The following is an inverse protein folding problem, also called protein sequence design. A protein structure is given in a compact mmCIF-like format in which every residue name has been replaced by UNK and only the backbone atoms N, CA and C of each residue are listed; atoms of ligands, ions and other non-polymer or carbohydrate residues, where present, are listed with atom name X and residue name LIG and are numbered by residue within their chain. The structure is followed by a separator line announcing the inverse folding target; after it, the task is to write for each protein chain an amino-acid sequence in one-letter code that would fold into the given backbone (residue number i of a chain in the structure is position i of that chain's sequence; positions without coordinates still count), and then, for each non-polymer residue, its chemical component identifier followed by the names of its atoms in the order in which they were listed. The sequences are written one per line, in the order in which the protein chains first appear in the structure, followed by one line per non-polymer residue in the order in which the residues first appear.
data_IF_534316240577
#
_entry.id   IF_534316240577
#
_cell.length_a   1.000
_cell.length_b   1.000
_cell.length_c   1.000
_cell.angle_alpha   90.00
_cell.angle_beta   90.00
_cell.angle_gamma   90.00
#
_symmetry.space_group_name_H-M   'P 1'
#
loop_
_entity.id
_entity.type
_entity.pdbx_description
1 polymer ?
#
# COMPACT_ATOMS: atom_id res chain seq x y z
N UNK A 1 -26.49 7.16 3.12
CA UNK A 1 -26.36 7.33 4.36
C UNK A 1 -26.52 5.31 4.79
N UNK A 2 -24.81 5.70 5.92
CA UNK A 2 -25.08 4.20 6.69
C UNK A 2 -24.89 4.64 8.27
N UNK A 3 -25.01 3.16 8.43
CA UNK A 3 -24.94 3.02 10.22
C UNK A 3 -24.85 1.53 10.67
N UNK A 4 -23.54 1.26 11.05
CA UNK A 4 -23.33 -0.19 11.64
C UNK A 4 -24.62 -1.03 12.42
N UNK A 5 -24.91 -0.19 13.55
CA UNK A 5 -25.64 -0.61 14.54
C UNK A 5 -26.90 -1.34 14.53
N UNK A 6 -27.59 -0.43 13.44
CA UNK A 6 -28.81 -1.21 13.06
C UNK A 6 -28.90 -1.26 11.50
N UNK A 7 -27.82 -1.71 11.20
CA UNK A 7 -27.56 -2.06 9.86
C UNK A 7 -28.18 -1.12 8.84
N UNK A 8 -28.42 -0.08 8.89
CA UNK A 8 -28.92 0.71 7.73
C UNK A 8 -27.41 1.15 6.66
N UNK A 9 -27.66 0.73 5.50
CA UNK A 9 -26.58 1.08 3.71
C UNK A 9 -25.88 0.20 4.36
N UNK A 10 -26.16 -0.58 5.17
CA UNK A 10 -25.19 -1.92 4.75
C UNK A 10 -25.87 -3.27 4.23
N UNK A 11 -25.16 -3.75 2.59
CA UNK A 11 -26.21 -4.18 1.54
C UNK A 11 -26.02 -5.89 1.84
N UNK A 12 -24.80 -6.22 2.71
CA UNK A 12 -24.44 -7.67 3.39
C UNK A 12 -23.14 -7.38 4.22
N UNK A 13 -22.64 -8.60 4.70
CA UNK A 13 -21.80 -8.57 5.47
C UNK A 13 -21.35 -9.91 5.22
N UNK A 14 -19.45 -10.41 6.11
CA UNK A 14 -19.76 -11.84 5.36
C UNK A 14 -18.05 -11.88 6.37
N UNK A 15 -18.57 -13.23 6.88
CA UNK A 15 -17.56 -13.54 8.46
C UNK A 15 -16.33 -13.96 7.68
N UNK A 16 -14.75 -13.87 7.54
CA UNK A 16 -13.99 -14.11 7.08
C UNK A 16 -12.92 -15.13 8.28
N UNK A 17 -12.57 -16.10 7.55
CA UNK A 17 -12.13 -17.43 8.59
C UNK A 17 -10.63 -16.83 8.90
N UNK A 18 -9.95 -16.02 8.60
CA UNK A 18 -8.56 -15.55 8.52
C UNK A 18 -8.29 -13.88 8.76
N UNK A 19 -7.34 -13.58 9.41
CA UNK A 19 -7.07 -12.38 9.42
C UNK A 19 -6.54 -11.42 8.20
N UNK A 20 -5.98 -10.47 7.69
CA UNK A 20 -5.45 -10.01 6.98
C UNK A 20 -5.50 -8.61 6.95
N UNK A 21 -4.22 -7.70 6.35
CA UNK A 21 -4.40 -6.38 6.00
C UNK A 21 -4.46 -6.14 4.74
N UNK A 22 -4.59 -6.94 3.96
CA UNK A 22 -4.93 -6.27 2.17
C UNK A 22 -6.54 -5.62 2.15
N UNK A 23 -5.96 -4.29 1.60
CA UNK A 23 -7.17 -3.92 0.69
C UNK A 23 -7.86 -4.67 0.04
N UNK A 24 -9.53 -4.88 -0.05
CA UNK A 24 -10.61 -5.72 -0.78
C UNK A 24 -9.99 -5.16 -2.13
N UNK A 25 -9.82 -5.91 -3.28
CA UNK A 25 -9.68 -5.52 -5.08
C UNK A 25 -11.13 -5.88 -5.28
N UNK A 26 -11.83 -4.80 -5.84
CA UNK A 26 -13.21 -5.18 -6.55
C UNK A 26 -13.12 -5.40 -7.96
N UNK A 27 -13.49 -6.17 -8.82
CA UNK A 27 -13.52 -6.28 -10.38
C UNK A 27 -14.13 -7.70 -10.98
N UNK A 28 -14.69 -7.14 -11.67
CA UNK A 28 -15.54 -8.32 -12.26
C UNK A 28 -16.45 -8.87 -11.94
N UNK A 29 -17.27 -8.37 -11.09
CA UNK A 29 -18.18 -9.25 -10.08
C UNK A 29 -17.59 -9.78 -9.04
N UNK A 30 -16.21 -9.51 -8.65
CA UNK A 30 -15.47 -10.19 -7.88
C UNK A 30 -14.97 -9.26 -6.68
N UNK A 31 -14.68 -9.86 -5.61
CA UNK A 31 -13.73 -9.11 -4.29
C UNK A 31 -12.96 -10.23 -4.43
N UNK A 32 -11.71 -9.86 -4.00
CA UNK A 32 -10.71 -10.36 -3.89
C UNK A 32 -9.86 -9.71 -2.39
N UNK A 33 -9.58 -11.14 -2.04
CA UNK A 33 -8.44 -10.56 -0.19
C UNK A 33 -7.49 -11.44 -0.14
N UNK A 34 -6.26 -11.05 0.48
CA UNK A 34 -5.60 -12.16 1.16
C UNK A 34 -5.88 -12.11 2.83
N UNK A 35 -5.78 -13.76 3.07
CA UNK A 35 -5.29 -13.62 4.59
C UNK A 35 -4.49 -14.73 5.27
N UNK A 36 -3.98 -15.07 6.38
CA UNK A 36 -3.44 -15.81 7.24
C UNK A 36 -3.39 -16.18 8.28
N UNK A 37 -3.11 -17.52 8.46
CA UNK A 37 -3.07 -17.91 10.08
C UNK A 37 -2.29 -16.68 10.77
N UNK A 38 -2.29 -16.68 12.19
CA UNK A 38 -2.18 -15.50 12.75
C UNK A 38 -0.58 -16.28 13.63
N UNK A 39 -0.25 -17.26 13.25
CA UNK A 39 1.43 -17.97 13.19
C UNK A 39 1.61 -17.72 11.83
N UNK A 40 1.42 -17.40 10.95
CA UNK A 40 2.03 -17.51 9.17
C UNK A 40 2.03 -19.14 8.78
N UNK A 41 1.53 -19.77 9.25
CA UNK A 41 2.03 -21.48 9.04
C UNK A 41 1.00 -21.55 7.39
N UNK A 42 -0.09 -20.76 7.21
CA UNK A 42 -0.90 -20.83 5.94
C UNK A 42 -1.05 -19.31 5.40
N UNK A 43 -1.23 -19.59 3.95
CA UNK A 43 -1.49 -18.08 3.51
C UNK A 43 -2.69 -18.34 2.61
N UNK A 44 -3.91 -17.80 2.40
CA UNK A 44 -4.70 -17.91 1.54
C UNK A 44 -5.44 -16.77 1.00
N UNK A 45 -6.31 -17.23 -0.06
CA UNK A 45 -6.80 -16.30 -1.45
C UNK A 45 -8.19 -16.52 -1.09
N UNK A 46 -9.05 -15.41 -1.38
CA UNK A 46 -10.38 -15.62 -0.64
C UNK A 46 -11.29 -14.48 -1.71
N UNK A 47 -12.23 -15.35 -2.35
CA UNK A 47 -12.93 -14.38 -3.76
C UNK A 47 -14.49 -14.57 -2.79
N UNK A 48 -14.85 -13.53 -3.32
CA UNK A 48 -16.65 -13.53 -2.86
C UNK A 48 -17.32 -12.68 -3.87
N UNK A 49 -18.46 -12.74 -4.07
CA UNK A 49 -18.95 -12.47 -4.80
C UNK A 49 -19.44 -10.96 -4.24
N UNK A 50 -19.33 -9.89 -5.02
CA UNK A 50 -19.45 -8.49 -4.86
C UNK A 50 -20.85 -8.16 -5.14
N UNK A 51 -21.70 -8.66 -5.13
CA UNK A 51 -23.56 -8.55 -4.98
C UNK A 51 -23.73 -9.34 -4.48
N UNK A 52 -23.64 -10.36 -3.50
CA UNK A 52 -24.30 -11.48 -2.67
C UNK A 52 -23.37 -11.26 -1.60
N UNK A 53 -21.94 -10.87 -1.32
CA UNK A 53 -21.03 -11.38 -0.28
C UNK A 53 -20.93 -12.80 0.13
N UNK A 54 -21.37 -13.66 -0.97
CA UNK A 54 -21.08 -15.11 -0.72
C UNK A 54 -19.60 -15.36 -0.78
N UNK A 55 -18.87 -16.14 -0.24
CA UNK A 55 -17.59 -16.89 -0.47
C UNK A 55 -17.79 -17.72 -1.59
N UNK A 56 -17.11 -17.27 -2.84
CA UNK A 56 -17.21 -18.23 -4.06
C UNK A 56 -15.81 -19.10 -3.94
N UNK A 57 -14.96 -18.56 -3.70
CA UNK A 57 -13.29 -19.22 -3.33
C UNK A 57 -13.18 -18.79 -2.26
N UNK A 58 -12.61 -20.24 -1.26
CA UNK A 58 -11.27 -19.68 -0.21
C UNK A 58 -10.74 -21.13 -0.50
N UNK A 59 -9.48 -20.61 -0.07
CA UNK A 59 -8.29 -21.61 -0.91
C UNK A 59 -6.91 -21.09 -0.18
N UNK A 60 -6.32 -22.32 0.57
CA UNK A 60 -5.26 -21.99 1.15
C UNK A 60 -3.96 -22.18 -0.28
N UNK A 61 -3.27 -21.42 -0.75
CA UNK A 61 -2.10 -21.09 -1.86
C UNK A 61 -0.59 -21.73 -1.37
N UNK A 62 -0.14 -20.95 0.09
CA UNK A 62 0.86 -21.23 0.93
C UNK A 62 0.86 -22.25 1.99
N UNK A 63 1.55 -23.05 2.40
CA UNK A 63 2.02 -23.50 3.44
C UNK A 63 3.34 -23.67 4.14
N UNK A 64 3.84 -23.37 5.37
CA UNK A 64 5.04 -22.84 5.49
C UNK A 64 5.31 -23.46 6.77
N UNK A 65 6.44 -24.36 7.28
CA UNK A 65 6.58 -24.83 8.39
C UNK A 65 7.32 -24.05 9.30
N UNK A 66 8.16 -22.78 9.16
CA UNK A 66 8.62 -22.07 9.94
C UNK A 66 8.81 -20.99 9.75
N UNK A 67 7.45 -19.94 9.61
CA UNK A 67 7.53 -18.62 9.23
C UNK A 67 8.35 -18.00 10.29
N UNK A 68 9.09 -16.66 9.38
CA UNK A 68 9.85 -15.78 10.41
C UNK A 68 9.07 -14.93 11.29
N UNK A 69 9.34 -15.06 12.24
CA UNK A 69 8.00 -14.32 13.73
C UNK A 69 8.18 -12.55 13.72
N UNK A 70 7.18 -11.94 13.40
CA UNK A 70 6.81 -10.62 12.86
C UNK A 70 7.64 -9.48 14.34
N UNK A 71 7.81 -9.95 15.41
CA UNK A 71 8.32 -9.16 16.29
C UNK A 71 7.56 -8.18 16.76
N UNK A 72 6.06 -8.14 15.62
CA UNK A 72 5.66 -6.66 16.53
C UNK A 72 4.82 -7.04 16.10
N UNK A 73 3.05 -6.44 16.79
CA UNK A 73 1.61 -6.60 16.73
C UNK A 73 0.86 -6.01 15.48
N UNK A 74 1.71 -4.72 14.33
CA UNK A 74 1.51 -3.93 13.47
C UNK A 74 0.80 -4.64 11.90
N UNK A 75 1.81 -5.78 11.64
CA UNK A 75 2.17 -6.55 10.26
C UNK A 75 1.16 -7.59 10.24
N UNK A 76 1.15 -8.40 9.60
CA UNK A 76 0.64 -9.83 9.41
C UNK A 76 1.35 -10.47 8.35
N UNK A 77 1.05 -11.55 8.50
CA UNK A 77 1.62 -12.75 6.59
C UNK A 77 0.64 -12.62 5.67
N UNK A 78 -0.24 -11.61 5.37
CA UNK A 78 -1.51 -11.53 4.49
C UNK A 78 -1.41 -9.73 4.37
N UNK A 79 -0.46 -9.27 4.56
CA UNK A 79 -0.67 -7.59 4.23
C UNK A 79 -0.66 -7.24 2.61
N UNK A 80 0.38 -7.32 1.70
CA UNK A 80 0.10 -7.64 0.23
C UNK A 80 -1.77 -7.43 -0.18
N UNK A 81 -1.78 -6.34 -0.99
CA UNK A 81 -2.97 -6.57 -1.41
C UNK A 81 -3.02 -7.28 -2.68
N UNK A 82 -4.05 -8.08 -3.07
CA UNK A 82 -4.07 -8.60 -4.57
C UNK A 82 -3.95 -7.60 -5.85
N UNK A 83 -3.47 -7.94 -6.67
CA UNK A 83 -4.03 -7.34 -8.26
C UNK A 83 -4.78 -7.94 -8.77
N UNK A 84 -5.85 -7.32 -9.59
CA UNK A 84 -7.09 -7.81 -10.50
C UNK A 84 -6.56 -7.25 -11.76
N UNK A 85 -6.54 -8.50 -12.83
CA UNK A 85 -7.01 -7.97 -14.28
C UNK A 85 -7.83 -8.65 -14.56
N UNK A 86 -9.23 -8.32 -15.80
CA UNK A 86 -9.97 -8.97 -15.97
C UNK A 86 -10.32 -10.30 -16.13
N UNK A 87 -8.68 -11.58 -16.27
CA UNK A 87 -8.49 -12.63 -17.00
C UNK A 87 -7.41 -13.15 -15.68
N UNK A 88 -7.19 -12.57 -14.63
CA UNK A 88 -5.93 -13.05 -13.84
C UNK A 88 -6.04 -12.23 -12.67
N UNK A 89 -5.62 -13.04 -11.77
CA UNK A 89 -5.36 -12.53 -10.13
C UNK A 89 -4.35 -12.80 -9.56
N UNK A 90 -3.35 -11.65 -9.48
CA UNK A 90 -2.13 -11.93 -8.85
C UNK A 90 -1.83 -11.49 -7.15
N UNK A 91 -1.39 -12.24 -6.60
CA UNK A 91 -1.33 -12.32 -5.23
C UNK A 91 -0.18 -12.47 -4.73
N UNK A 92 0.39 -11.82 -3.45
CA UNK A 92 1.58 -12.15 -3.51
C UNK A 92 2.36 -11.92 -1.60
N UNK A 93 2.78 -12.74 -1.05
CA UNK A 93 2.96 -12.74 0.39
C UNK A 93 4.62 -12.97 0.85
N UNK A 94 5.32 -12.09 -0.05
CA UNK A 94 6.71 -11.51 -0.10
C UNK A 94 7.57 -12.99 -0.17
N UNK A 95 8.00 -13.40 0.98
CA UNK A 95 9.23 -14.17 0.37
C UNK A 95 8.14 -15.95 0.81
N UNK A 96 7.10 -15.94 1.02
CA UNK A 96 6.47 -16.90 1.49
C UNK A 96 5.58 -17.83 0.03
N UNK A 97 5.59 -16.58 -1.04
CA UNK A 97 5.42 -16.69 -2.33
C UNK A 97 4.68 -15.70 -3.03
N UNK A 98 4.78 -15.84 -4.01
CA UNK A 98 3.94 -14.94 -5.16
C UNK A 98 2.95 -16.38 -6.15
N UNK A 99 2.29 -15.62 -6.66
CA UNK A 99 0.70 -16.69 -7.65
C UNK A 99 0.25 -15.51 -8.68
N UNK A 100 0.19 -16.36 -10.10
CA UNK A 100 -1.03 -16.00 -10.71
C UNK A 100 -2.26 -16.86 -10.69
N UNK A 101 -4.02 -16.58 -10.13
CA UNK A 101 -4.56 -17.08 -10.54
C UNK A 101 -5.21 -17.30 -11.64
N UNK A 102 -6.55 -18.14 -11.90
CA UNK A 102 -7.87 -17.89 -12.53
C UNK A 102 -8.72 -17.22 -11.76
N UNK A 103 -9.44 -16.11 -12.44
CA UNK A 103 -10.49 -15.52 -11.42
C UNK A 103 -11.57 -16.18 -11.70
N UNK A 104 -11.90 -16.88 -12.46
CA UNK A 104 -13.40 -17.92 -12.10
C UNK A 104 -13.50 -18.94 -11.87
N UNK A 105 -12.08 -19.77 -11.67
CA UNK A 105 -11.90 -20.89 -10.94
C UNK A 105 -11.27 -21.28 -9.37
N UNK A 106 -10.56 -20.18 -9.44
CA UNK A 106 -9.69 -19.68 -8.11
C UNK A 106 -8.63 -20.68 -8.22
N UNK A 107 -8.07 -21.27 -9.53
CA UNK A 107 -7.19 -22.69 -9.48
C UNK A 107 -5.86 -21.58 -9.56
N UNK A 108 -4.34 -22.13 -9.29
CA UNK A 108 -3.17 -21.66 -9.66
C UNK A 108 -2.57 -21.74 -10.49
N UNK A 109 -2.57 -20.66 -11.58
CA UNK A 109 -1.99 -20.76 -12.92
C UNK A 109 -0.80 -20.90 -12.88
N UNK A 110 0.32 -20.63 -12.06
CA UNK A 110 2.03 -20.38 -11.92
C UNK A 110 2.23 -19.76 -10.54
N UNK A 111 2.98 -20.47 -9.92
CA UNK A 111 3.43 -20.00 -9.03
C UNK A 111 4.55 -19.84 -8.50
N UNK A 112 5.62 -18.91 -7.91
CA UNK A 112 7.05 -18.85 -7.25
C UNK A 112 6.93 -18.88 -5.84
N UNK A 113 8.04 -19.57 -5.28
CA UNK A 113 8.73 -19.35 -3.80
C UNK A 113 10.18 -19.46 -3.51
N UNK A 114 10.56 -18.99 -5.08
CA UNK A 114 12.19 -19.12 -5.03
C UNK A 114 13.09 -17.60 -4.55
N UNK A 115 11.98 -16.60 -4.34
CA UNK A 115 12.33 -15.43 -4.22
C UNK A 115 12.35 -15.08 -3.17
N UNK A 116 13.58 -15.03 -1.80
CA UNK A 116 13.52 -15.16 -0.78
C UNK A 116 14.54 -13.75 -0.26
N UNK A 117 13.83 -13.52 0.93
CA UNK A 117 14.70 -12.21 2.10
C UNK A 117 14.09 -12.32 3.62
N UNK A 118 14.92 -11.93 4.28
CA UNK A 118 14.43 -11.85 5.51
C UNK A 118 13.37 -10.44 5.51
N UNK A 119 12.29 -10.72 5.49
CA UNK A 119 11.41 -9.77 5.83
C UNK A 119 11.47 -9.27 7.94
N UNK A 120 11.74 -10.05 8.19
CA UNK A 120 11.78 -9.73 9.95
C UNK A 120 10.33 -9.35 10.65
N UNK A 121 9.49 -8.12 10.01
CA UNK A 121 8.00 -7.82 10.30
C UNK A 121 7.21 -7.86 9.44
N UNK A 122 7.89 -8.55 8.37
CA UNK A 122 6.88 -9.72 7.41
C UNK A 122 6.61 -8.59 6.49
N UNK A 123 6.27 -8.84 5.19
CA UNK A 123 6.35 -8.36 4.02
C UNK A 123 4.95 -7.60 3.65
N UNK A 124 5.24 -6.52 2.85
CA UNK A 124 4.17 -4.80 2.88
C UNK A 124 3.41 -4.62 1.79
N UNK A 125 4.33 -5.05 0.52
CA UNK A 125 4.53 -4.45 -0.63
C UNK A 125 3.79 -4.85 -1.51
N UNK A 126 2.40 -4.33 -2.34
CA UNK A 126 1.89 -5.12 -3.25
C UNK A 126 1.82 -5.34 -4.58
N UNK A 127 2.56 -6.55 -5.28
CA UNK A 127 2.36 -6.59 -6.84
C UNK A 127 1.49 -5.21 -7.43
N UNK A 128 2.64 -4.79 -8.57
CA UNK A 128 1.92 -4.06 -9.26
C UNK A 128 2.11 -4.62 -10.69
N UNK A 129 1.13 -4.31 -11.26
CA UNK A 129 1.29 -4.98 -12.78
C UNK A 129 1.22 -3.53 -13.91
N UNK A 130 2.80 -4.07 -15.18
CA UNK A 130 2.73 -2.96 -15.82
C UNK A 130 2.98 -3.85 -17.21
N UNK A 131 2.20 -3.42 -18.23
CA UNK A 131 1.80 -4.22 -19.49
C UNK A 131 2.35 -5.98 -19.33
N UNK A 132 3.26 -6.44 -19.55
CA UNK A 132 3.48 -8.26 -18.84
C UNK A 132 4.32 -8.37 -18.08
N UNK A 133 4.54 -7.28 -17.09
CA UNK A 133 5.17 -7.37 -15.76
C UNK A 133 4.58 -7.22 -14.68
N UNK A 134 4.59 -8.24 -13.58
CA UNK A 134 4.17 -7.99 -12.29
C UNK A 134 5.19 -7.58 -11.92
N UNK A 135 5.62 -6.27 -11.20
CA UNK A 135 6.63 -5.73 -10.09
C UNK A 135 6.09 -6.11 -8.79
N UNK A 136 7.35 -6.82 -8.04
CA UNK A 136 7.62 -6.64 -6.72
C UNK A 136 9.09 -6.12 -6.17
N UNK A 137 8.31 -5.47 -4.97
CA UNK A 137 9.17 -4.94 -3.76
C UNK A 137 10.09 -6.06 -2.66
N UNK A 138 11.15 -6.05 -2.67
CA UNK A 138 11.86 -6.97 -1.58
C UNK A 138 13.15 -6.39 -0.92
N UNK A 139 12.41 -5.39 0.28
CA UNK A 139 13.20 -5.01 1.10
C UNK A 139 13.28 -5.42 2.43
N UNK A 140 13.85 -6.80 2.64
CA UNK A 140 14.44 -7.49 3.88
C UNK A 140 15.70 -6.57 4.61
N UNK A 141 15.79 -7.66 5.65
CA UNK A 141 17.14 -6.99 6.29
C UNK A 141 18.33 -7.72 6.09
N UNK A 142 18.23 -8.83 4.87
CA UNK A 142 19.17 -9.15 4.46
C UNK A 142 19.83 -8.75 2.70
N UNK A 143 18.62 -8.24 2.32
CA UNK A 143 18.52 -8.20 0.41
C UNK A 143 17.43 -6.72 0.40
N UNK A 144 17.94 -6.35 -0.81
CA UNK A 144 16.74 -4.62 -0.86
C UNK A 144 17.00 -5.00 -2.48
N UNK A 145 15.68 -5.15 -3.36
CA UNK A 145 15.71 -5.15 -4.51
C UNK A 145 14.45 -4.91 -5.48
N UNK A 146 13.92 -4.70 -6.52
CA UNK A 146 12.98 -4.30 -7.01
C UNK A 146 12.71 -5.86 -7.92
N UNK A 147 12.11 -6.25 -8.53
CA UNK A 147 12.21 -7.66 -9.76
C UNK A 147 10.63 -7.55 -10.35
N UNK A 148 10.89 -7.75 -11.81
CA UNK A 148 9.84 -7.74 -12.42
C UNK A 148 9.79 -9.60 -13.05
N UNK A 149 8.39 -9.83 -12.97
CA UNK A 149 7.88 -11.04 -13.18
C UNK A 149 6.97 -11.50 -15.13
N UNK A 150 7.58 -11.72 -15.38
CA UNK A 150 6.33 -12.04 -16.70
C UNK A 150 4.96 -12.70 -16.08
N UNK A 151 4.41 -12.36 -16.54
CA UNK A 151 2.89 -11.86 -16.16
C UNK A 151 2.40 -13.75 -16.10
N UNK A 152 2.30 -13.74 -17.82
CA UNK A 152 1.88 -15.13 -18.07
C UNK A 152 2.54 -16.39 -17.78
N UNK A 153 3.86 -16.49 -16.84
CA UNK A 153 4.61 -17.78 -16.67
C UNK A 153 5.11 -17.26 -16.00
N UNK A 154 5.66 -16.31 -15.02
CA UNK A 154 6.07 -15.99 -13.25
C UNK A 154 7.43 -16.17 -13.92
N UNK A 155 7.83 -16.16 -14.77
CA UNK A 155 9.64 -16.15 -14.87
C UNK A 155 10.49 -14.77 -14.53
N UNK A 156 11.53 -14.37 -14.04
CA UNK A 156 11.88 -13.32 -13.64
C UNK A 156 12.42 -12.97 -14.94
N UNK A 157 12.11 -11.63 -15.24
CA UNK A 157 12.72 -10.69 -16.11
C UNK A 157 13.86 -9.89 -16.21
N UNK A 158 14.00 -9.50 -15.06
CA UNK A 158 14.60 -8.54 -14.22
C UNK A 158 14.76 -8.19 -12.95
N UNK A 159 16.30 -8.07 -12.45
CA UNK A 159 16.21 -7.74 -10.88
C UNK A 159 17.12 -6.59 -10.65
N UNK A 160 16.82 -5.43 -9.95
CA UNK A 160 17.51 -3.99 -9.59
C UNK A 160 17.98 -4.30 -8.19
N UNK A 161 19.00 -4.84 -7.67
CA UNK A 161 19.06 -4.29 -6.33
C UNK A 161 19.05 -2.93 -6.11
N UNK A 162 18.99 -2.53 -4.89
CA UNK A 162 18.96 -0.68 -4.51
C UNK A 162 20.28 -0.78 -4.59
N UNK A 163 20.87 1.03 -5.05
CA UNK A 163 21.33 1.33 -5.36
C UNK A 163 22.29 2.49 -3.95
N UNK A 164 21.49 2.37 -2.62
CA UNK A 164 21.27 3.08 -2.06
C UNK A 164 22.81 2.63 -0.45
N UNK A 165 23.35 3.69 -0.51
CA UNK A 165 24.20 3.63 0.94
C UNK A 165 22.97 3.88 1.99
N UNK A 166 23.03 2.55 2.79
CA UNK A 166 22.12 2.81 4.11
C UNK A 166 23.08 3.76 5.34
N UNK A 167 24.06 4.09 5.57
CA UNK A 167 25.01 4.70 5.86
C UNK A 167 24.46 3.73 7.55
N UNK A 168 24.75 2.54 7.51
CA UNK A 168 24.12 1.87 8.51
C UNK A 168 25.61 1.09 8.89
N UNK A 169 26.63 0.69 8.90
CA UNK A 169 27.22 -0.28 9.05
C UNK A 169 28.91 -0.01 10.04
N UNK A 170 28.71 -0.84 11.14
CA UNK A 170 29.61 -0.39 12.05
C UNK A 170 30.98 -0.89 11.69
N UNK A 171 32.25 -0.54 12.42
CA UNK A 171 33.23 -0.64 11.90
C UNK A 171 33.92 -2.21 11.60
N UNK A 172 33.12 -3.05 12.20
CA UNK A 172 32.91 -4.55 11.29
C UNK A 172 32.63 -4.38 10.47
N UNK A 173 31.63 -3.48 9.60
CA UNK A 173 31.17 -3.69 8.47
C UNK A 173 29.55 -4.32 8.49
N UNK A 174 29.59 -4.82 9.94
CA UNK A 174 27.94 -5.30 9.76
C UNK A 174 26.42 -4.04 9.63
N UNK A 175 25.45 -4.51 9.39
CA UNK A 175 24.60 -3.40 9.47
C UNK A 175 24.12 -3.32 10.94
N UNK A 176 24.17 -2.17 11.54
CA UNK A 176 23.35 -1.81 12.25
C UNK A 176 21.80 -2.48 12.98
N UNK A 177 21.36 -2.78 13.94
CA UNK A 177 20.25 -3.64 14.07
C UNK A 177 19.75 -4.96 13.27
N UNK A 178 20.73 -5.40 13.06
CA UNK A 178 20.86 -6.37 12.09
C UNK A 178 20.12 -6.25 10.52
N UNK A 179 20.12 -4.91 9.94
CA UNK A 179 19.47 -4.79 8.90
C UNK A 179 18.39 -3.90 9.04
N UNK A 180 17.87 -3.67 10.12
CA UNK A 180 16.18 -3.54 10.82
C UNK A 180 16.16 -2.04 10.01
N UNK A 181 16.90 -1.02 9.47
CA UNK A 181 17.22 0.17 8.88
C UNK A 181 17.03 0.00 7.52
N UNK A 182 16.95 -0.78 6.58
CA UNK A 182 17.59 -1.17 5.61
C UNK A 182 16.14 -1.16 4.62
N UNK A 183 15.04 -1.72 5.14
CA UNK A 183 13.59 -2.34 5.15
C UNK A 183 12.80 -0.61 4.33
N UNK A 184 11.63 -1.22 3.32
CA UNK A 184 10.73 -0.30 3.16
C UNK A 184 9.60 -1.92 3.00
N UNK A 185 8.32 -1.13 2.97
CA UNK A 185 6.94 -1.95 2.97
C UNK A 185 6.72 -1.00 1.95
N UNK A 186 6.97 0.03 0.97
CA UNK A 186 5.67 0.56 -0.01
C UNK A 186 5.45 -0.16 -1.12
N UNK A 187 4.57 0.17 -1.91
CA UNK A 187 4.00 -0.63 -3.00
C UNK A 187 4.20 0.71 -3.97
N UNK A 188 4.87 0.31 -5.11
CA UNK A 188 5.33 1.59 -5.88
C UNK A 188 4.48 1.89 -6.90
N UNK A 189 4.51 3.62 -7.06
CA UNK A 189 3.54 3.85 -8.57
C UNK A 189 4.00 4.21 -9.54
N UNK A 190 2.89 3.48 -10.48
CA UNK A 190 3.45 3.48 -12.01
C UNK A 190 2.95 5.37 -12.46
N UNK A 191 3.90 5.32 -13.13
CA UNK A 191 3.62 6.65 -14.10
C UNK A 191 4.23 6.70 -15.34
N UNK A 192 3.67 7.31 -16.61
CA UNK A 192 4.37 7.49 -18.15
C UNK A 192 5.32 9.00 -18.23
N UNK A 193 6.35 9.16 -18.81
CA UNK A 193 6.75 10.07 -19.39
C UNK A 193 7.36 10.19 -20.75
N UNK A 194 6.43 10.72 -21.56
CA UNK A 194 5.71 10.38 -22.89
C UNK A 194 5.82 8.95 -22.86
N UNK A 195 6.88 8.20 -23.90
CA UNK A 195 6.81 7.05 -24.17
C UNK A 195 7.18 6.15 -23.25
N UNK A 196 7.77 6.13 -22.09
CA UNK A 196 8.31 5.69 -21.13
C UNK A 196 7.59 5.44 -19.82
N UNK A 197 7.25 4.22 -19.94
CA UNK A 197 6.70 3.99 -18.82
C UNK A 197 7.53 3.60 -17.42
N UNK A 198 7.50 4.58 -16.38
CA UNK A 198 8.35 4.31 -15.04
C UNK A 198 8.07 3.54 -13.72
N UNK A 199 8.29 2.88 -13.07
CA UNK A 199 7.78 2.88 -11.57
C UNK A 199 8.63 3.90 -10.03
N UNK A 200 8.53 4.50 -9.72
CA UNK A 200 8.54 5.14 -8.32
C UNK A 200 8.39 4.16 -7.69
N UNK A 201 9.79 3.74 -6.95
CA UNK A 201 9.48 2.83 -5.58
C UNK A 201 10.52 3.55 -4.14
N UNK A 202 9.66 3.83 -2.97
CA UNK A 202 10.54 4.26 -2.10
C UNK A 202 11.25 3.06 -1.15
N UNK A 203 12.21 3.16 -0.94
CA UNK A 203 13.28 2.22 -0.24
C UNK A 203 13.95 2.80 0.72
N UNK A 204 14.33 2.30 1.74
CA UNK A 204 15.12 3.30 3.05
C UNK A 204 16.18 3.84 2.46
N UNK A 205 16.42 5.32 2.95
CA UNK A 205 17.40 6.17 2.50
C UNK A 205 17.18 6.89 1.20
N UNK A 206 16.41 6.05 0.19
CA UNK A 206 16.25 6.56 -0.97
C UNK A 206 14.74 6.25 -1.81
N UNK A 207 14.37 6.84 -2.60
CA UNK A 207 13.44 6.98 -3.57
C UNK A 207 13.98 6.57 -4.73
N UNK A 208 13.14 5.59 -5.84
CA UNK A 208 14.02 5.86 -6.91
C UNK A 208 13.17 5.52 -8.34
N UNK A 209 13.32 5.91 -9.18
CA UNK A 209 12.91 5.83 -10.61
C UNK A 209 13.39 4.74 -11.40
N UNK A 210 12.56 3.62 -11.94
CA UNK A 210 12.96 2.89 -12.50
C UNK A 210 12.59 2.40 -14.06
N UNK A 211 12.84 2.56 -14.99
CA UNK A 211 12.52 1.83 -16.40
C UNK A 211 11.79 0.85 -15.99
N UNK A 212 10.21 0.89 -16.33
CA UNK A 212 9.44 -0.48 -15.56
C UNK A 212 9.89 -1.92 -16.61
N UNK A 213 10.47 -1.66 -18.11
CA UNK A 213 10.27 -2.51 -18.75
C UNK A 213 11.76 -3.72 -18.11
N UNK A 214 12.92 -2.74 -17.97
CA UNK A 214 13.97 -2.98 -18.52
C UNK A 214 14.66 -3.13 -16.92
N UNK A 215 14.07 -2.20 -15.93
CA UNK A 215 14.26 -2.37 -14.56
C UNK A 215 15.95 -1.00 -14.23
N UNK A 216 16.18 -0.85 -15.49
CA UNK A 216 17.15 0.13 -15.22
C UNK A 216 16.62 1.33 -14.58
N UNK A 217 17.81 1.46 -13.18
CA UNK A 217 17.51 3.13 -12.49
C UNK A 217 18.07 3.54 -13.60
N UNK A 218 16.80 4.85 -13.22
CA UNK A 218 16.90 6.53 -13.81
C UNK A 218 16.99 7.30 -12.92
N UNK A 219 16.75 7.59 -12.18
CA UNK A 219 16.91 8.59 -11.16
C UNK A 219 16.58 8.10 -9.39
N UNK A 220 17.49 8.62 -8.78
CA UNK A 220 17.32 8.39 -7.01
C UNK A 220 17.21 9.96 -6.62
N UNK A 221 16.63 9.57 -5.58
CA UNK A 221 16.48 11.11 -4.41
C UNK A 221 16.68 10.11 -2.89
N UNK A 222 17.71 11.25 -2.26
CA UNK A 222 17.75 10.59 -0.91
C UNK A 222 17.23 11.04 -0.30
N UNK A 223 16.66 10.50 0.96
CA UNK A 223 16.14 11.05 2.68
C UNK A 223 16.94 10.17 3.72
N UNK A 224 16.56 10.61 5.08
CA UNK A 224 17.37 9.92 5.81
C UNK A 224 16.48 8.99 6.47
N UNK A 225 15.10 8.60 6.15
CA UNK A 225 14.16 7.81 7.10
C UNK A 225 14.08 6.36 6.06
N UNK A 226 13.63 5.56 6.65
CA UNK A 226 13.07 3.75 6.54
C UNK A 226 11.61 3.19 6.71
N UNK A 227 11.24 2.15 6.75
CA UNK A 227 10.20 1.22 6.64
C UNK A 227 9.27 2.76 5.82
N UNK A 228 9.39 3.02 4.74
CA UNK A 228 8.57 3.74 4.16
C UNK A 228 7.61 2.62 3.56
N UNK A 229 6.07 2.80 3.54
CA UNK A 229 5.10 1.65 3.71
C UNK A 229 3.76 2.39 3.00
N UNK A 230 3.87 3.98 2.36
CA UNK A 230 3.01 4.50 1.60
C UNK A 230 3.27 4.42 0.44
N UNK A 231 2.42 4.23 -0.62
CA UNK A 231 2.15 4.74 -2.27
C UNK A 231 2.87 5.83 -2.55
N UNK A 232 3.79 6.33 -3.53
CA UNK A 232 4.06 7.42 -4.22
C UNK A 232 2.58 7.94 -4.91
N UNK A 233 2.20 9.05 -4.69
CA UNK A 233 1.07 9.98 -5.39
C UNK A 233 2.30 10.56 -6.78
N UNK A 234 0.84 10.61 -7.92
CA UNK A 234 1.66 11.13 -9.06
C UNK A 234 0.59 12.32 -9.04
N UNK A 235 1.15 13.86 -9.19
CA UNK A 235 0.17 14.86 -9.27
C UNK A 235 1.07 15.75 -10.53
N UNK A 236 0.21 15.68 -11.69
CA UNK A 236 0.98 15.98 -13.14
C UNK A 236 2.28 15.66 -13.48
N UNK A 237 3.11 16.34 -13.43
CA UNK A 237 5.00 16.25 -13.72
C UNK A 237 5.41 16.10 -12.37
N UNK A 238 4.82 16.02 -11.34
CA UNK A 238 5.67 15.32 -10.01
C UNK A 238 5.41 14.01 -9.30
N UNK A 239 5.80 13.43 -8.30
CA UNK A 239 6.07 12.36 -7.42
C UNK A 239 6.20 12.92 -6.48
N UNK A 240 4.89 12.77 -5.07
CA UNK A 240 4.88 12.88 -4.07
C UNK A 240 5.11 11.77 -2.78
N UNK A 241 6.39 11.57 -2.58
CA UNK A 241 6.48 10.66 -1.66
C UNK A 241 6.76 10.72 -0.08
N UNK A 242 6.05 9.60 0.69
CA UNK A 242 6.53 10.03 2.14
C UNK A 242 7.60 8.79 2.23
N UNK A 243 8.78 9.23 3.04
CA UNK A 243 9.90 8.92 3.05
C UNK A 243 10.17 7.81 4.14
N UNK A 244 9.02 7.53 4.88
CA UNK A 244 9.38 6.44 6.40
C UNK A 244 8.31 6.68 7.23
N UNK A 245 9.13 6.11 8.50
CA UNK A 245 8.32 6.15 9.85
C UNK A 245 8.61 6.70 10.72
N UNK A 246 10.06 7.23 11.02
CA UNK A 246 10.66 8.24 11.69
C UNK A 246 11.43 9.48 11.62
N UNK A 247 10.17 10.40 11.71
CA UNK A 247 10.37 11.85 11.25
C UNK A 247 10.56 11.80 9.63
N UNK A 248 9.29 10.64 9.35
CA UNK A 248 8.65 10.78 7.95
C UNK A 248 8.83 12.44 7.00
N UNK A 249 9.18 12.35 5.85
CA UNK A 249 9.17 13.63 5.46
C UNK A 249 8.13 13.29 4.14
N UNK A 250 7.35 14.56 3.98
CA UNK A 250 6.48 14.14 2.35
C UNK A 250 7.23 15.24 1.38
N UNK A 251 7.85 14.60 0.56
CA UNK A 251 8.55 15.09 -0.73
C UNK A 251 8.02 15.05 -1.83
N UNK A 252 7.89 16.17 -2.55
CA UNK A 252 7.74 16.36 -4.14
C UNK A 252 8.90 16.78 -5.00
N UNK A 253 9.01 15.83 -5.83
CA UNK A 253 10.22 15.59 -6.96
C UNK A 253 9.48 15.77 -8.66
N UNK A 254 9.78 17.27 -8.75
CA UNK A 254 9.97 17.40 -10.39
C UNK A 254 10.10 15.97 -11.25
N UNK A 255 9.67 15.75 -12.56
CA UNK A 255 9.75 15.01 -13.34
C UNK A 255 10.03 15.63 -14.28
N UNK A 256 10.86 15.64 -14.74
CA UNK A 256 10.90 16.17 -16.27
C UNK A 256 11.93 15.45 -17.28
N UNK A 257 12.13 16.13 -18.58
CA UNK A 257 13.50 15.51 -18.94
C UNK A 257 14.98 15.62 -18.89
N UNK A 258 14.92 16.18 -17.86
CA UNK A 258 16.34 16.42 -17.02
C UNK A 258 16.10 15.21 -16.06
N UNK A 259 15.28 14.53 -15.64
CA UNK A 259 15.68 13.83 -14.21
C UNK A 259 15.99 12.22 -14.42
N UNK A 260 17.43 12.35 -13.61
CA UNK A 260 18.21 11.51 -14.63
C UNK A 260 19.31 11.45 -13.38
N UNK A 261 19.83 10.30 -13.03
CA UNK A 261 20.94 10.40 -12.23
C UNK A 261 20.19 10.71 -10.41
N UNK A 262 21.41 11.20 -9.62
CA UNK A 262 20.83 11.48 -8.57
C UNK A 262 20.66 13.20 -8.83
N UNK A 263 19.27 13.13 -8.54
CA UNK A 263 18.19 14.57 -8.46
C UNK A 263 18.04 15.39 -7.23
N UNK A 264 18.71 14.60 -6.04
CA UNK A 264 18.24 15.20 -4.34
C UNK A 264 18.11 16.87 -4.78
N UNK A 265 19.27 16.90 -5.01
CA UNK A 265 19.68 18.72 -4.72
C UNK A 265 18.40 19.62 -6.07
N UNK A 266 18.23 18.63 -6.81
CA UNK A 266 17.95 19.70 -8.33
C UNK A 266 16.28 19.51 -8.58
N UNK A 267 15.74 18.19 -7.57
CA UNK A 267 14.56 18.26 -8.37
C UNK A 267 13.11 18.02 -7.13
N UNK A 268 13.87 17.88 -5.93
CA UNK A 268 13.06 18.63 -4.84
C UNK A 268 12.32 19.73 -4.89
N UNK A 269 10.68 20.02 -5.00
CA UNK A 269 10.10 21.46 -5.71
C UNK A 269 9.65 21.52 -3.66
N UNK A 270 9.55 20.61 -3.46
CA UNK A 270 8.92 20.82 -1.70
C UNK A 270 9.33 20.12 -0.56
N UNK A 271 9.31 20.58 0.22
CA UNK A 271 9.52 19.06 1.46
C UNK A 271 8.54 19.61 3.10
N UNK A 272 8.12 18.81 2.71
CA UNK A 272 6.99 18.72 4.46
C UNK A 272 7.36 17.95 5.55
N UNK A 273 8.30 18.52 6.38
CA UNK A 273 9.49 17.79 7.37
C UNK A 273 9.15 17.07 8.46
N UNK A 274 7.50 17.85 9.02
CA UNK A 274 7.25 17.29 10.11
C UNK A 274 5.38 16.91 10.30
N UNK A 275 5.10 16.08 11.05
CA UNK A 275 3.67 16.28 11.54
C UNK A 275 3.27 14.89 10.34
N UNK A 276 3.95 14.47 9.78
CA UNK A 276 3.44 13.47 8.37
C UNK A 276 3.04 11.45 9.32
N UNK A 277 2.30 10.78 8.51
CA UNK A 277 1.93 9.98 8.60
C UNK A 277 3.02 8.81 8.66
N UNK A 278 3.03 7.59 9.19
CA UNK A 278 3.62 6.84 9.79
C UNK A 278 3.43 5.46 8.53
N UNK A 279 1.67 5.32 8.49
CA UNK A 279 1.11 3.86 8.26
C UNK A 279 0.23 4.08 7.17
N UNK A 280 -0.73 5.20 7.51
CA UNK A 280 -1.33 6.11 6.53
C UNK A 280 -0.93 6.21 5.42
N UNK A 281 -1.35 6.33 4.43
CA UNK A 281 -0.87 6.64 2.98
C UNK A 281 -1.58 7.94 2.33
N UNK A 282 -0.54 9.22 2.07
CA UNK A 282 -1.10 10.62 1.75
C UNK A 282 -2.53 10.21 0.46
N UNK A 283 -3.34 10.79 0.54
CA UNK A 283 -4.59 10.63 -1.01
C UNK A 283 -4.35 12.37 -1.77
N UNK A 284 -4.70 12.29 -2.97
CA UNK A 284 -4.86 13.07 -3.96
C UNK A 284 -6.74 13.74 -3.61
N UNK A 285 -6.98 15.14 -3.17
CA UNK A 285 -8.55 15.48 -3.33
C UNK A 285 -8.52 16.86 -4.06
N UNK A 286 -8.82 17.19 -4.88
CA UNK A 286 -9.18 19.03 -5.65
C UNK A 286 -7.52 19.66 -5.69
N UNK A 287 -6.36 18.99 -6.15
CA UNK A 287 -5.32 19.80 -5.94
C UNK A 287 -4.47 19.55 -4.74
N UNK A 288 -5.15 18.86 -3.75
CA UNK A 288 -4.53 18.88 -2.50
C UNK A 288 -4.17 17.62 -1.84
N UNK A 289 -2.99 17.15 -1.13
CA UNK A 289 -2.25 16.19 -0.76
C UNK A 289 -2.85 16.55 0.96
N UNK A 290 -3.76 14.73 1.23
CA UNK A 290 -4.30 14.89 2.21
C UNK A 290 -3.65 13.77 3.12
N UNK A 291 -2.99 13.69 4.75
CA UNK A 291 -3.36 12.49 5.62
C UNK A 291 -3.62 12.87 6.34
N UNK A 292 -3.68 11.58 7.51
CA UNK A 292 -3.70 11.48 8.64
C UNK A 292 -2.79 10.81 9.72
N UNK A 293 -1.97 11.54 10.57
CA UNK A 293 -1.48 10.90 11.52
C UNK A 293 -1.99 10.11 12.67
N UNK A 294 -1.06 9.11 13.01
CA UNK A 294 -1.82 7.82 13.64
C UNK A 294 -2.35 8.69 15.26
N UNK A 295 -2.52 9.70 15.38
CA UNK A 295 -2.75 10.29 16.34
C UNK A 295 -3.84 10.81 15.95
N UNK A 296 -4.01 11.42 15.53
CA UNK A 296 -5.67 11.32 14.50
C UNK A 296 -5.30 12.99 14.16
N UNK A 297 -4.38 13.26 13.14
CA UNK A 297 -4.19 14.96 12.86
C UNK A 297 -3.98 14.73 11.63
N UNK A 298 -5.59 15.45 11.02
CA UNK A 298 -5.54 15.46 9.69
C UNK A 298 -4.99 16.67 8.87
N UNK A 299 -3.91 16.72 7.84
CA UNK A 299 -3.91 17.62 7.43
C UNK A 299 -3.86 17.48 5.92
N UNK A 300 -3.60 19.13 5.27
CA UNK A 300 -3.68 19.35 3.74
C UNK A 300 -2.99 20.27 3.35
N UNK A 301 -1.97 19.55 2.30
CA UNK A 301 -1.15 21.08 1.36
C UNK A 301 -1.67 21.13 0.04
N UNK A 302 -1.00 21.96 -0.49
CA UNK A 302 -1.28 22.27 -2.00
C UNK A 302 -0.07 21.23 -2.59
N UNK A 303 -0.60 20.57 -3.38
CA UNK A 303 0.19 19.43 -4.07
C UNK A 303 1.11 19.69 -5.02
N UNK A 304 1.11 21.56 -5.56
CA UNK A 304 2.09 22.10 -6.68
C UNK A 304 2.93 22.75 -5.83
N UNK A 305 2.58 23.25 -4.51
CA UNK A 305 3.53 24.53 -3.77
C UNK A 305 3.66 23.58 -2.33
N UNK A 306 3.31 23.14 -1.80
CA UNK A 306 3.33 21.98 -0.39
C UNK A 306 2.94 23.16 0.79
N UNK A 307 2.86 24.08 0.87
CA UNK A 307 2.41 24.74 1.96
C UNK A 307 1.25 24.30 2.18
N UNK A 308 0.90 24.35 4.12
CA UNK A 308 -0.31 24.09 4.58
C UNK A 308 -1.34 24.65 4.29
N UNK A 309 -2.48 24.15 3.92
CA UNK A 309 -3.27 24.55 3.91
C UNK A 309 -4.32 24.72 4.90
N UNK A 310 -4.71 23.34 5.41
CA UNK A 310 -5.45 23.89 7.00
C UNK A 310 -4.66 22.26 7.13
N UNK A 311 -4.92 22.27 9.12
CA UNK A 311 -4.50 21.07 9.93
C UNK A 311 -5.92 20.91 10.60
N UNK A 312 -6.92 19.92 11.28
CA UNK A 312 -7.58 19.39 12.03
C UNK A 312 -7.26 18.50 12.91
N UNK A 313 -7.42 18.33 14.09
CA UNK A 313 -7.60 17.52 15.08
C UNK A 313 -9.34 16.61 15.08
N UNK A 314 -8.87 15.68 14.67
CA UNK A 314 -10.22 14.26 14.52
C UNK A 314 -10.11 13.66 15.68
N UNK A 315 -8.80 13.19 15.88
CA UNK A 315 -9.28 12.46 17.43
C UNK A 315 -9.14 11.15 16.41
N UNK A 316 -8.59 9.61 17.14
CA UNK A 316 -8.24 8.27 17.05
C UNK A 316 -7.35 8.10 17.01
N UNK A 317 -7.14 6.37 16.38
CA UNK A 317 -6.29 5.63 16.05
C UNK A 317 -5.83 5.40 14.86
N UNK A 318 -5.07 6.22 14.16
CA UNK A 318 -5.32 5.64 12.34
C UNK A 318 -4.07 5.01 11.84
N UNK A 319 -4.44 3.79 11.09
CA UNK A 319 -3.74 2.99 10.50
C UNK A 319 -3.98 3.12 8.89
N UNK A 320 -5.30 2.48 8.82
CA UNK A 320 -6.08 3.08 7.34
C UNK A 320 -5.85 4.24 6.47
N UNK A 321 -5.57 4.33 5.35
CA UNK A 321 -5.28 5.34 4.54
C UNK A 321 -6.97 5.87 4.10
N UNK A 322 -6.88 7.10 3.71
CA UNK A 322 -8.15 7.63 3.53
C UNK A 322 -8.64 7.54 2.35
N UNK A 323 -9.87 7.22 2.09
CA UNK A 323 -10.41 7.92 0.96
C UNK A 323 -11.00 8.76 0.26
N UNK A 324 -11.34 8.81 -0.65
CA UNK A 324 -11.60 10.05 -1.23
C UNK A 324 -12.81 9.93 -2.51
N UNK A 325 -13.74 10.80 -2.07
CA UNK A 325 -14.94 10.68 -3.42
C UNK A 325 -15.37 12.01 -3.40
N UNK A 326 -14.73 12.34 -4.60
CA UNK A 326 -15.14 14.19 -5.00
C UNK A 326 -14.82 15.01 -4.01
N UNK A 327 -15.25 15.60 -3.11
CA UNK A 327 -14.79 16.74 -1.93
C UNK A 327 -15.02 15.79 -0.78
N UNK A 328 -15.54 14.79 -0.40
CA UNK A 328 -15.55 13.92 0.46
C UNK A 328 -14.41 13.21 0.65
N UNK A 329 -14.18 13.21 2.20
CA UNK A 329 -13.13 12.10 2.75
C UNK A 329 -13.09 11.43 3.89
N UNK A 330 -12.99 10.16 3.88
CA UNK A 330 -13.51 9.15 4.78
C UNK A 330 -12.01 8.94 5.43
N UNK A 331 -12.09 9.22 6.71
CA UNK A 331 -11.01 8.24 7.41
C UNK A 331 -11.85 7.37 8.36
N UNK A 332 -10.40 5.99 8.40
CA UNK A 332 -11.30 4.89 9.31
C UNK A 332 -10.03 4.99 10.19
N UNK A 333 -10.52 4.56 11.78
CA UNK A 333 -9.89 4.37 12.60
C UNK A 333 -8.87 2.75 13.27
N UNK A 334 -8.49 2.08 13.27
CA UNK A 334 -8.16 1.20 14.55
C UNK A 334 -8.97 0.99 15.54
N UNK A 335 -10.38 1.97 16.17
CA UNK A 335 -10.85 1.77 16.93
C UNK A 335 -12.52 1.20 16.18
N UNK A 336 -12.31 1.24 15.01
CA UNK A 336 -13.59 0.56 13.93
C UNK A 336 -14.59 1.96 13.85
N UNK A 337 -13.92 3.20 14.06
CA UNK A 337 -14.57 4.76 13.67
C UNK A 337 -14.50 5.00 12.41
N UNK A 338 -14.99 5.35 11.60
CA UNK A 338 -15.76 6.31 9.81
C UNK A 338 -15.75 7.83 10.54
N UNK A 339 -14.78 8.79 9.87
CA UNK A 339 -15.02 10.45 10.29
C UNK A 339 -15.11 10.24 8.20
N UNK A 340 -16.61 10.90 7.90
CA UNK A 340 -16.96 11.51 7.19
C UNK A 340 -17.02 12.88 7.03
N UNK A 341 -16.07 13.56 6.08
CA UNK A 341 -15.98 15.02 6.11
C UNK A 341 -15.91 15.36 4.09
N UNK A 342 -16.50 16.83 4.09
CA UNK A 342 -16.64 17.73 3.15
C UNK A 342 -14.94 18.21 3.23
N UNK A 343 -13.89 18.62 2.27
CA UNK A 343 -13.06 19.35 2.16
C UNK A 343 -12.71 19.92 0.95
N UNK A 344 -12.25 20.97 1.23
CA UNK A 344 -11.83 21.98 0.50
C UNK A 344 -10.55 22.91 0.78
N UNK A 345 -10.54 24.00 -0.01
CA UNK A 345 -8.80 25.14 0.50
C UNK A 345 -8.82 25.27 1.52
N UNK A 346 -10.25 25.64 2.14
CA UNK A 346 -10.20 26.43 3.51
C UNK A 346 -10.26 25.73 4.85
N UNK A 347 -10.42 24.38 4.72
CA UNK A 347 -10.57 23.57 5.89
C UNK A 347 -11.45 22.02 5.57
N UNK A 348 -12.07 21.58 6.60
CA UNK A 348 -12.00 20.28 7.10
C UNK A 348 -13.51 20.67 7.55
N UNK A 349 -14.89 19.91 7.28
CA UNK A 349 -16.17 19.83 7.69
C UNK A 349 -16.30 18.55 7.63
N UNK A 350 -16.20 18.06 9.05
CA UNK A 350 -17.08 16.48 9.60
C UNK A 350 -18.55 16.85 9.24
N UNK A 351 -19.19 15.82 8.51
CA UNK A 351 -20.39 15.43 8.69
C UNK A 351 -21.05 14.75 8.94
N UNK A 352 -20.17 13.69 9.08
CA UNK A 352 -20.86 12.29 10.17
C UNK A 352 -19.42 11.65 10.88
N UNK A 353 -19.71 10.99 12.01
CA UNK A 353 -19.19 9.98 12.72
C UNK A 353 -20.12 8.50 12.85
N UNK A 354 -19.18 7.59 12.14
CA UNK A 354 -20.14 6.63 12.57
C UNK A 354 -19.21 5.20 12.98
N UNK A 355 -19.48 4.39 14.01
CA UNK A 355 -19.19 3.52 14.64
C UNK A 355 -19.11 2.02 13.61
N UNK A 356 -18.06 1.25 13.60
CA UNK A 356 -18.01 -0.37 12.86
C UNK A 356 -17.49 -0.96 13.62
N UNK A 357 -17.92 -1.68 14.39
CA UNK A 357 -17.46 -2.84 15.40
C UNK A 357 -16.41 -3.51 15.39
N UNK A 358 -15.54 -3.10 14.42
CA UNK A 358 -14.46 -4.17 14.21
C UNK A 358 -13.38 -2.96 13.87
N UNK A 359 -11.79 -3.19 14.36
CA UNK A 359 -10.91 -2.51 13.97
C UNK A 359 -10.45 -3.06 12.19
N UNK A 360 -10.27 -1.12 12.29
CA UNK A 360 -9.89 -0.87 10.54
C UNK A 360 -8.78 -0.80 10.48
N UNK A 361 -7.89 -1.87 10.02
CA UNK A 361 -6.09 -1.53 10.02
C UNK A 361 -6.25 -1.57 7.83
N UNK A 362 -7.29 -2.46 7.47
CA UNK A 362 -6.76 -2.33 5.85
C UNK A 362 -7.82 -0.62 5.67
N UNK A 363 -7.38 -0.19 4.51
CA UNK A 363 -7.91 0.46 3.83
C UNK A 363 -9.26 0.10 2.81
N UNK A 364 -10.41 0.79 2.93
CA UNK A 364 -11.28 0.86 2.10
C UNK A 364 -11.35 0.60 0.69
N UNK A 365 -12.33 -0.41 -0.24
CA UNK A 365 -12.47 0.26 -1.54
C UNK A 365 -13.56 0.05 -2.47
N UNK A 366 -13.17 1.39 -3.16
CA UNK A 366 -14.46 1.49 -4.26
C UNK A 366 -15.29 0.20 -4.79
N UNK A 367 -16.58 0.22 -4.94
CA UNK A 367 -17.11 -1.11 -5.53
C UNK A 367 -18.31 -0.18 -5.96
N UNK A 368 -18.51 0.40 -7.29
CA UNK A 368 -19.56 1.29 -8.09
C UNK A 368 -19.99 2.11 -7.38
N UNK A 369 -21.45 1.83 -6.43
CA UNK A 369 -22.36 2.59 -6.08
C UNK A 369 -21.94 2.18 -4.40
N UNK A 370 -20.75 1.64 -4.05
CA UNK A 370 -20.70 1.45 -2.60
C UNK A 370 -19.02 1.28 -2.19
N UNK A 371 -18.35 1.16 -1.03
CA UNK A 371 -17.57 1.14 -0.24
C UNK A 371 -17.33 -0.68 0.16
N UNK A 372 -16.43 -1.16 -0.16
CA UNK A 372 -16.10 -2.61 0.61
C UNK A 372 -14.67 -2.22 1.62
N UNK A 373 -15.38 -2.20 2.59
CA UNK A 373 -14.67 -2.48 4.36
C UNK A 373 -14.28 -3.79 4.68
N UNK A 374 -13.25 -3.97 5.28
CA UNK A 374 -12.42 -4.66 5.46
C UNK A 374 -11.66 -4.70 6.98
N UNK A 375 -13.00 -4.90 8.03
CA UNK A 375 -13.03 -4.19 9.92
C UNK A 375 -12.81 -6.13 10.24
N UNK A 376 -11.56 -6.07 11.06
CA UNK A 376 -11.14 -7.12 11.04
C UNK A 376 -11.05 -8.38 10.31
N UNK A 377 -12.14 -9.27 11.11
CA UNK A 377 -12.65 -10.97 10.65
C UNK A 377 -13.72 -10.97 9.62
N UNK A 378 -14.55 -9.45 9.47
CA UNK A 378 -15.93 -8.95 8.75
C UNK A 378 -15.82 -8.14 7.58
N UNK A 379 -15.96 -8.43 6.27
CA UNK A 379 -16.00 -7.90 4.74
C UNK A 379 -17.49 -7.40 4.92
N UNK A 380 -18.06 -6.14 4.43
CA UNK A 380 -19.05 -5.51 4.47
C UNK A 380 -18.99 -4.81 3.10
N UNK A 381 -20.38 -4.65 2.51
CA UNK A 381 -20.81 -3.57 1.48
C UNK A 381 -21.13 -2.49 2.15
N UNK A 382 -21.00 -1.11 1.84
CA UNK A 382 -21.96 -0.17 2.31
C UNK A 382 -22.05 0.40 1.27
N UNK A 383 -23.62 0.86 1.23
CA UNK A 383 -24.03 1.64 -0.26
C UNK A 383 -23.58 3.15 0.24
N UNK A 384 -23.51 3.83 -0.69
CA UNK A 384 -23.23 4.82 -0.68
C UNK A 384 -24.08 5.83 -2.05
N UNK A 385 -25.18 5.86 -1.31
CA UNK A 385 -26.63 6.35 -2.01
C UNK A 385 -26.92 8.23 -1.03
#
# INVERSE_FOLDING_TARGET
MWDWENGQGIDWTTSLEHGGHSTPVVGSGRIWLTSATDDGTQQFVTAIDAASGKVVHHRMLFQNDAPEPLGNPVNNYAAPTPFLESDAVYVHFGTYGTARLDPISGATVWQRRDINVRHFRGPGSSPVVVGDLVILTFDGIDRQFVTALDKHTGRTVWTTPRSTDFGDLDDDGRPLRDGDLRKAFGTPAVFRRGDQTQIVSVGSRAAFGYDAETGEEIWTVRHDDYNASAQPLVFRDTVIINTGSRGAELMAIRIDASTVGDVTDTHVVWNHDRGNARLSYPVLCNDMVIWITDSGVATAVDAAEGFELWKHRIGGNYVASPLVDDDTVYFFNSDGQCVIAKVDHDGLTEQRRNTIGESMTASPAVSGDGLILRAGKTLAKIAVH
#
